data_IF_712515527679
#
_entry.id   IF_712515527679
#
_cell.length_a   1.000
_cell.length_b   1.000
_cell.length_c   1.000
_cell.angle_alpha   90.00
_cell.angle_beta   90.00
_cell.angle_gamma   90.00
#
_symmetry.space_group_name_H-M   'P 1'
#
loop_
_entity.id
_entity.type
_entity.pdbx_description
1 polymer ?
#
# COMPACT_ATOMS: atom_id res chain seq x y z
N UNK A 1 -45.67 -12.87 -72.31
CA UNK A 1 -44.50 -12.62 -71.38
C UNK A 1 -45.10 -12.65 -69.79
N UNK A 2 -45.02 -14.02 -69.55
CA UNK A 2 -45.41 -14.80 -68.34
C UNK A 2 -44.01 -14.48 -66.72
N UNK A 3 -44.67 -13.57 -65.84
CA UNK A 3 -43.81 -13.04 -64.75
C UNK A 3 -44.09 -14.31 -63.67
N UNK A 4 -42.98 -15.48 -63.84
CA UNK A 4 -42.74 -15.99 -62.44
C UNK A 4 -42.78 -15.31 -61.24
N UNK A 5 -43.61 -15.43 -60.19
CA UNK A 5 -43.43 -15.17 -58.89
C UNK A 5 -42.10 -15.61 -58.27
N UNK A 6 -41.53 -14.33 -57.27
CA UNK A 6 -40.43 -14.45 -56.32
C UNK A 6 -40.71 -15.36 -55.24
N UNK A 7 -40.58 -17.00 -54.94
CA UNK A 7 -40.32 -17.34 -53.61
C UNK A 7 -39.67 -16.57 -52.81
N UNK A 8 -40.37 -15.59 -51.52
CA UNK A 8 -39.60 -15.60 -50.78
C UNK A 8 -39.50 -16.91 -49.93
N UNK A 9 -38.29 -17.03 -49.45
CA UNK A 9 -38.25 -18.26 -48.37
C UNK A 9 -38.32 -17.77 -47.26
N UNK A 10 -39.06 -18.12 -46.70
CA UNK A 10 -39.57 -18.15 -45.54
C UNK A 10 -38.34 -18.55 -44.32
N UNK A 11 -37.32 -17.73 -43.55
CA UNK A 11 -36.41 -18.24 -42.83
C UNK A 11 -36.89 -18.81 -41.68
N UNK A 12 -36.35 -20.48 -41.80
CA UNK A 12 -36.37 -21.10 -40.36
C UNK A 12 -36.33 -20.91 -39.28
N UNK A 13 -37.34 -21.10 -38.51
CA UNK A 13 -37.39 -20.71 -37.05
C UNK A 13 -35.65 -20.97 -36.40
N UNK A 14 -35.15 -20.18 -36.07
CA UNK A 14 -33.48 -20.79 -35.91
C UNK A 14 -33.82 -21.08 -34.18
N UNK A 15 -33.64 -22.50 -33.95
CA UNK A 15 -34.38 -23.64 -33.13
C UNK A 15 -33.67 -22.71 -31.75
N UNK A 16 -32.45 -22.33 -31.94
CA UNK A 16 -30.60 -22.08 -30.63
C UNK A 16 -31.42 -20.48 -30.32
N UNK A 17 -32.34 -19.72 -31.22
CA UNK A 17 -32.32 -18.23 -30.67
C UNK A 17 -33.14 -18.21 -29.47
N UNK A 18 -33.95 -18.93 -28.50
CA UNK A 18 -33.92 -18.45 -27.47
C UNK A 18 -33.41 -18.67 -26.23
N UNK A 19 -32.34 -20.21 -26.79
CA UNK A 19 -31.61 -20.09 -25.75
C UNK A 19 -30.31 -18.99 -25.99
N UNK A 20 -30.00 -18.06 -27.11
CA UNK A 20 -29.13 -17.20 -27.04
C UNK A 20 -29.41 -16.06 -26.51
N UNK A 21 -31.13 -15.84 -27.12
CA UNK A 21 -31.43 -14.53 -26.30
C UNK A 21 -31.90 -15.07 -24.80
N UNK A 22 -31.90 -16.24 -24.36
CA UNK A 22 -31.59 -16.27 -22.58
C UNK A 22 -30.20 -15.99 -21.92
N UNK A 23 -29.08 -16.84 -22.73
CA UNK A 23 -28.01 -15.95 -22.59
C UNK A 23 -27.42 -14.98 -22.57
N UNK A 24 -27.60 -14.08 -23.36
CA UNK A 24 -27.64 -12.71 -23.28
C UNK A 24 -27.85 -12.40 -22.23
N UNK A 25 -29.48 -12.18 -21.70
CA UNK A 25 -29.80 -11.60 -20.77
C UNK A 25 -29.07 -12.03 -19.71
N UNK A 26 -28.35 -13.18 -19.56
CA UNK A 26 -27.94 -13.96 -18.18
C UNK A 26 -26.31 -13.15 -18.06
N UNK A 27 -26.02 -12.53 -19.32
CA UNK A 27 -24.38 -11.92 -19.61
C UNK A 27 -24.39 -10.13 -19.04
N UNK A 28 -25.66 -9.81 -19.35
CA UNK A 28 -26.46 -8.13 -19.02
C UNK A 28 -26.20 -8.46 -17.76
N UNK A 29 -26.94 -9.30 -16.81
CA UNK A 29 -27.03 -9.55 -15.74
C UNK A 29 -26.20 -9.66 -14.75
N UNK A 30 -24.71 -10.38 -15.56
CA UNK A 30 -23.58 -10.23 -14.29
C UNK A 30 -23.01 -9.65 -14.93
N UNK A 31 -22.23 -8.74 -16.32
CA UNK A 31 -22.06 -7.64 -16.35
C UNK A 31 -22.14 -6.28 -15.36
N UNK A 32 -23.56 -5.93 -15.14
CA UNK A 32 -24.09 -5.13 -13.61
C UNK A 32 -23.81 -5.60 -12.55
N UNK A 33 -23.46 -6.97 -12.13
CA UNK A 33 -22.91 -7.11 -10.63
C UNK A 33 -21.59 -6.83 -10.75
N UNK A 34 -20.50 -7.01 -11.84
CA UNK A 34 -19.59 -6.91 -12.26
C UNK A 34 -19.09 -5.22 -11.84
N UNK A 35 -20.00 -4.63 -12.48
CA UNK A 35 -19.91 -3.16 -12.61
C UNK A 35 -20.55 -2.69 -10.89
N UNK A 36 -20.98 -3.45 -10.34
CA UNK A 36 -21.22 -3.06 -8.76
C UNK A 36 -20.27 -3.43 -8.26
N UNK A 37 -19.42 -4.39 -8.13
CA UNK A 37 -18.01 -4.93 -7.37
C UNK A 37 -16.82 -4.07 -7.87
N UNK A 38 -16.85 -3.53 -8.81
CA UNK A 38 -16.24 -2.61 -9.77
C UNK A 38 -16.43 -1.20 -8.96
N UNK A 39 -17.39 -0.32 -8.61
CA UNK A 39 -17.63 0.40 -7.66
C UNK A 39 -17.69 0.37 -6.11
N UNK A 40 -17.77 -1.14 -5.75
CA UNK A 40 -17.78 -1.46 -4.32
C UNK A 40 -16.62 -1.78 -3.62
N UNK A 41 -15.23 -2.24 -4.79
CA UNK A 41 -14.16 -2.42 -4.48
C UNK A 41 -13.06 -1.24 -4.73
N UNK A 42 -13.43 -0.09 -5.53
CA UNK A 42 -12.51 1.35 -5.69
C UNK A 42 -13.14 2.29 -4.24
N UNK A 43 -14.68 2.02 -3.93
CA UNK A 43 -14.76 2.52 -2.70
C UNK A 43 -13.81 2.33 -1.41
N UNK A 44 -13.88 0.75 -1.57
CA UNK A 44 -13.18 -0.04 -0.04
C UNK A 44 -11.86 0.34 -0.19
N UNK A 45 -11.16 1.03 -1.53
CA UNK A 45 -9.61 1.64 -1.73
C UNK A 45 -9.82 2.25 -1.38
N UNK A 46 -10.16 3.76 -1.16
CA UNK A 46 -10.81 5.02 -0.89
C UNK A 46 -10.40 5.31 0.79
N UNK A 47 -11.17 3.53 1.28
CA UNK A 47 -11.43 3.60 2.33
C UNK A 47 -10.13 3.34 3.44
N UNK A 48 -9.15 1.92 2.95
CA UNK A 48 -8.55 1.34 3.70
C UNK A 48 -7.02 1.70 2.95
N UNK A 49 -6.97 2.30 1.96
CA UNK A 49 -5.57 2.73 1.46
C UNK A 49 -4.66 3.17 2.39
N UNK A 50 -3.16 2.84 2.95
CA UNK A 50 -2.60 2.96 4.33
C UNK A 50 -1.72 3.55 3.13
N UNK A 51 -2.13 5.18 3.57
CA UNK A 51 -1.47 6.33 2.89
C UNK A 51 -1.03 7.19 3.90
N UNK A 52 -1.33 6.86 5.41
CA UNK A 52 -0.74 7.35 6.99
C UNK A 52 0.43 7.15 6.94
N UNK A 53 0.95 8.34 7.58
CA UNK A 53 2.88 8.19 7.59
C UNK A 53 3.05 6.71 9.31
N UNK A 54 2.08 6.90 10.01
CA UNK A 54 2.54 6.58 11.03
C UNK A 54 1.68 4.56 11.50
N UNK A 55 1.38 4.87 10.15
CA UNK A 55 1.17 2.61 10.12
C UNK A 55 2.11 2.31 9.98
N UNK A 56 2.23 0.81 10.82
CA UNK A 56 3.31 0.27 11.06
C UNK A 56 3.31 -0.60 9.58
N UNK A 57 4.52 -0.74 8.77
CA UNK A 57 5.15 -1.23 7.69
C UNK A 57 4.16 -2.42 7.45
N UNK A 58 4.63 -3.42 8.16
CA UNK A 58 3.89 -4.98 8.40
C UNK A 58 2.41 -4.78 7.83
N UNK A 59 1.82 -4.04 8.36
CA UNK A 59 0.30 -3.83 8.60
C UNK A 59 -0.26 -3.37 7.06
N UNK A 60 0.83 -1.96 6.98
CA UNK A 60 0.31 -1.64 5.38
C UNK A 60 0.79 -2.74 3.96
N UNK A 61 1.44 -3.42 4.05
CA UNK A 61 1.96 -4.25 3.46
C UNK A 61 0.81 -5.24 3.21
N UNK A 62 0.77 -5.95 4.88
CA UNK A 62 -0.55 -7.07 4.63
C UNK A 62 -1.63 -6.19 3.85
N UNK A 63 -2.38 -5.37 4.18
CA UNK A 63 -3.70 -4.63 3.63
C UNK A 63 -3.62 -4.20 2.27
N UNK A 64 -2.31 -4.14 2.03
CA UNK A 64 -2.00 -3.75 0.45
C UNK A 64 -2.13 -5.45 -0.61
N UNK A 65 -1.57 -6.11 0.28
CA UNK A 65 -1.62 -7.28 -0.34
C UNK A 65 -2.91 -8.77 -0.36
N UNK A 66 -3.50 -8.24 0.86
CA UNK A 66 -5.11 -8.76 0.99
C UNK A 66 -5.54 -7.79 -0.18
N UNK A 67 -5.68 -7.05 0.00
CA UNK A 67 -6.39 -5.90 -1.52
C UNK A 67 -6.06 -5.69 -3.01
N UNK A 68 -4.91 -6.12 -3.11
CA UNK A 68 -4.37 -7.03 -4.45
C UNK A 68 -5.32 -8.43 -5.00
N UNK A 69 -5.21 -9.52 -4.02
CA UNK A 69 -5.96 -10.14 -4.38
C UNK A 69 -7.35 -10.09 -4.46
N UNK A 70 -8.39 -8.88 -3.72
CA UNK A 70 -9.30 -9.17 -4.01
C UNK A 70 -9.38 -8.08 -5.52
N UNK A 71 -8.61 -7.46 -5.84
CA UNK A 71 -8.73 -6.34 -6.98
C UNK A 71 -8.48 -7.42 -8.35
N UNK A 72 -7.45 -8.17 -8.47
CA UNK A 72 -7.31 -8.85 -9.23
C UNK A 72 -8.38 -9.98 -9.56
N UNK A 73 -9.25 -10.30 -8.14
CA UNK A 73 -10.61 -11.34 -8.68
C UNK A 73 -11.48 -10.42 -9.70
N UNK A 74 -11.90 -9.30 -8.90
CA UNK A 74 -12.80 -8.35 -10.05
C UNK A 74 -11.92 -8.15 -11.19
N UNK A 75 -10.97 -7.93 -11.33
CA UNK A 75 -10.46 -7.68 -12.70
C UNK A 75 -10.84 -9.09 -13.61
N UNK A 76 -10.32 -10.09 -12.86
CA UNK A 76 -10.42 -11.84 -13.67
C UNK A 76 -12.11 -11.58 -13.90
N UNK A 77 -13.11 -11.66 -13.14
CA UNK A 77 -14.70 -11.66 -13.36
C UNK A 77 -15.11 -10.79 -14.51
N UNK A 78 -14.35 -9.61 -14.45
CA UNK A 78 -14.24 -8.34 -15.74
C UNK A 78 -14.13 -8.91 -17.16
N UNK A 79 -12.73 -9.50 -17.09
CA UNK A 79 -12.22 -9.94 -18.28
C UNK A 79 -12.92 -11.50 -18.73
N UNK A 80 -13.51 -12.29 -17.89
CA UNK A 80 -14.62 -13.14 -18.16
C UNK A 80 -16.08 -12.41 -18.48
N UNK A 81 -16.67 -11.50 -18.40
CA UNK A 81 -17.65 -10.72 -18.59
C UNK A 81 -17.60 -10.34 -19.68
N UNK A 82 -16.15 -9.71 -20.33
CA UNK A 82 -15.94 -9.10 -21.62
C UNK A 82 -15.67 -9.96 -22.88
N UNK A 83 -15.58 -11.17 -23.11
CA UNK A 83 -14.95 -12.52 -23.15
C UNK A 83 -16.11 -13.21 -23.38
N UNK A 84 -17.13 -12.92 -22.95
CA UNK A 84 -18.53 -13.81 -23.24
C UNK A 84 -19.36 -12.60 -23.86
N UNK A 85 -19.19 -11.45 -23.33
CA UNK A 85 -20.30 -10.29 -24.55
C UNK A 85 -19.40 -10.63 -25.73
N UNK A 86 -18.08 -10.99 -26.17
CA UNK A 86 -17.81 -11.05 -27.22
C UNK A 86 -17.90 -12.04 -28.05
N UNK A 87 -18.39 -13.21 -27.95
CA UNK A 87 -18.54 -14.31 -27.77
C UNK A 87 -20.06 -14.27 -28.48
N UNK A 88 -20.89 -13.25 -27.72
CA UNK A 88 -22.29 -13.03 -28.47
C UNK A 88 -22.65 -12.09 -28.82
N UNK A 89 -21.96 -11.74 -29.74
CA UNK A 89 -21.72 -10.13 -30.45
C UNK A 89 -22.65 -8.62 -29.69
N UNK A 90 -22.47 -9.04 -28.41
CA UNK A 90 -22.73 -7.70 -27.59
C UNK A 90 -22.12 -6.59 -27.89
N UNK A 91 -22.19 -5.41 -27.50
CA UNK A 91 -22.18 -4.13 -26.97
C UNK A 91 -20.78 -4.17 -26.08
N UNK A 92 -19.54 -4.27 -26.47
CA UNK A 92 -18.47 -4.10 -25.23
C UNK A 92 -17.81 -2.78 -25.24
N UNK A 93 -18.19 -2.05 -24.03
CA UNK A 93 -17.97 -0.80 -23.41
C UNK A 93 -16.03 -1.03 -22.50
N UNK A 94 -14.99 -0.97 -23.17
CA UNK A 94 -14.20 -1.60 -22.12
C UNK A 94 -13.96 -0.24 -21.15
N UNK A 95 -13.39 -0.49 -19.94
CA UNK A 95 -13.82 0.58 -19.02
C UNK A 95 -12.07 0.30 -18.53
N UNK A 96 -11.15 1.28 -18.07
CA UNK A 96 -9.91 1.22 -17.52
C UNK A 96 -10.10 1.94 -16.54
N UNK A 97 -10.99 1.77 -15.79
CA UNK A 97 -11.38 2.73 -14.34
C UNK A 97 -10.79 1.45 -13.36
N UNK A 98 -10.28 0.41 -13.45
CA UNK A 98 -9.50 -0.16 -12.57
C UNK A 98 -7.83 -0.04 -12.44
N UNK A 99 -7.32 0.30 -13.59
CA UNK A 99 -5.87 0.61 -13.76
C UNK A 99 -5.42 1.84 -13.08
N UNK A 100 -5.89 2.97 -12.80
CA UNK A 100 -5.62 3.77 -11.79
C UNK A 100 -4.91 3.48 -10.20
N UNK A 101 -6.17 2.49 -10.11
CA UNK A 101 -6.39 1.63 -8.60
C UNK A 101 -4.91 0.82 -8.44
N UNK A 102 -4.67 -0.32 -9.63
CA UNK A 102 -3.54 -1.28 -9.75
C UNK A 102 -2.17 -0.36 -9.81
N UNK A 103 -2.30 1.11 -10.31
CA UNK A 103 -0.82 1.86 -10.30
C UNK A 103 -0.37 2.23 -9.17
N UNK A 104 -1.30 2.96 -8.40
CA UNK A 104 -1.64 3.67 -6.72
C UNK A 104 -1.15 2.47 -5.49
N UNK A 105 -1.78 1.18 -6.03
CA UNK A 105 -1.60 -0.19 -5.23
C UNK A 105 -0.05 -0.67 -5.30
N UNK A 106 0.67 -0.69 -6.92
CA UNK A 106 1.96 -0.65 -6.94
C UNK A 106 2.98 0.41 -6.57
N UNK A 107 2.41 1.46 -6.84
CA UNK A 107 3.33 2.62 -5.70
C UNK A 107 3.29 2.73 -4.33
N UNK A 108 2.48 2.44 -3.95
CA UNK A 108 2.19 2.30 -2.39
C UNK A 108 2.97 1.15 -1.65
N UNK A 109 2.98 0.22 -2.52
CA UNK A 109 3.81 -1.20 -1.99
C UNK A 109 5.42 -1.35 -2.48
N UNK A 110 5.43 -0.01 -3.49
CA UNK A 110 6.85 -0.13 -3.53
C UNK A 110 7.46 1.09 -2.11
N UNK A 111 6.31 1.56 -1.88
CA UNK A 111 6.53 2.57 -0.58
C UNK A 111 7.44 1.84 0.50
N UNK A 112 5.93 0.96 0.81
CA UNK A 112 5.84 0.64 2.17
C UNK A 112 7.04 -0.98 2.12
N UNK A 113 7.33 -1.26 0.72
CA UNK A 113 8.39 -2.18 0.82
C UNK A 113 9.97 -1.74 1.33
N UNK A 114 9.92 -0.61 0.34
CA UNK A 114 11.01 0.53 1.20
C UNK A 114 11.30 0.91 2.26
N UNK A 115 10.28 1.50 2.72
CA UNK A 115 9.77 1.84 3.98
C UNK A 115 10.23 0.08 5.06
N UNK A 116 10.32 -0.26 5.13
CA UNK A 116 10.16 -1.10 6.18
C UNK A 116 11.36 -1.92 6.25
N UNK A 117 12.38 -1.95 5.49
CA UNK A 117 13.72 -2.02 4.93
C UNK A 117 14.71 -0.88 6.66
N UNK A 118 13.81 0.14 6.15
CA UNK A 118 14.72 1.64 6.92
C UNK A 118 13.51 1.44 8.07
N UNK A 119 12.63 0.84 8.46
CA UNK A 119 11.56 0.93 9.69
C UNK A 119 12.30 -0.40 10.91
N UNK A 120 12.95 -1.13 10.06
CA UNK A 120 13.68 -2.52 10.64
C UNK A 120 15.05 -1.98 11.49
N UNK A 121 15.90 -1.42 10.65
CA UNK A 121 16.89 -0.87 10.76
C UNK A 121 16.86 0.28 12.15
N UNK A 122 15.62 1.47 11.79
CA UNK A 122 15.60 1.81 13.67
C UNK A 122 15.30 1.27 14.55
N UNK A 123 14.42 0.02 14.29
CA UNK A 123 13.91 -0.73 15.23
C UNK A 123 15.14 -1.27 15.89
N UNK A 124 16.03 -1.64 14.87
CA UNK A 124 17.39 -2.33 15.77
C UNK A 124 18.36 -1.34 16.82
N UNK A 125 18.12 -0.29 15.95
CA UNK A 125 18.54 0.94 16.49
C UNK A 125 18.01 1.08 18.27
N UNK A 126 16.71 1.78 18.14
CA UNK A 126 16.17 1.45 19.69
C UNK A 126 16.25 0.85 20.38
N UNK A 127 16.58 -0.82 20.18
CA UNK A 127 16.69 -2.22 20.63
C UNK A 127 18.21 -1.83 21.79
N UNK A 128 18.62 -0.60 21.29
CA UNK A 128 20.37 -0.72 21.41
C UNK A 128 20.29 -0.20 23.07
N UNK A 129 21.02 -1.04 24.41
CA UNK A 129 20.86 -0.75 25.53
C UNK A 129 21.65 0.47 25.33
N UNK A 130 21.36 0.87 26.91
CA UNK A 130 22.74 2.63 27.30
C UNK A 130 24.18 2.19 26.89
N UNK A 131 24.49 0.36 27.76
CA UNK A 131 25.95 0.45 27.62
C UNK A 131 26.01 0.09 26.66
N UNK A 132 25.72 -0.59 25.54
CA UNK A 132 26.26 -0.58 23.92
C UNK A 132 26.26 0.32 22.85
N UNK A 133 25.56 1.47 23.10
CA UNK A 133 25.11 2.57 22.49
C UNK A 133 27.00 3.45 22.36
N UNK A 134 26.90 3.34 21.40
CA UNK A 134 27.87 4.31 20.38
C UNK A 134 27.57 5.52 19.94
N UNK A 135 27.62 6.61 20.69
CA UNK A 135 26.68 7.79 20.06
C UNK A 135 27.17 8.01 18.40
N UNK A 136 28.38 8.11 17.95
CA UNK A 136 28.91 8.38 16.85
C UNK A 136 28.65 7.57 15.59
N UNK A 137 28.80 6.05 16.05
CA UNK A 137 28.46 5.21 15.19
C UNK A 137 26.87 5.09 14.87
N UNK A 138 26.40 5.14 16.08
CA UNK A 138 24.75 5.67 15.57
C UNK A 138 24.22 7.05 14.96
N UNK A 139 24.86 7.78 14.76
CA UNK A 139 25.06 9.25 14.49
C UNK A 139 24.97 8.84 13.06
N UNK A 140 26.30 8.13 13.17
CA UNK A 140 27.09 7.72 11.47
C UNK A 140 25.51 6.47 10.52
N UNK A 141 24.87 5.51 11.53
CA UNK A 141 23.87 5.03 11.10
C UNK A 141 22.56 5.77 10.85
N UNK A 142 22.17 6.72 11.25
CA UNK A 142 21.15 7.56 11.17
C UNK A 142 21.10 8.63 10.10
N UNK A 143 22.30 8.98 9.86
CA UNK A 143 22.59 9.81 8.34
C UNK A 143 22.49 9.02 7.21
N UNK A 144 23.12 7.58 7.40
CA UNK A 144 23.22 7.17 6.45
C UNK A 144 21.61 6.60 6.01
N UNK A 145 20.74 6.07 7.00
CA UNK A 145 19.35 5.65 6.55
C UNK A 145 18.57 7.29 6.32
N UNK A 146 19.20 8.18 6.63
CA UNK A 146 18.52 9.64 6.14
C UNK A 146 18.52 9.62 4.47
N UNK A 147 20.44 9.50 4.19
CA UNK A 147 20.56 9.42 2.71
C UNK A 147 19.65 8.19 1.93
N UNK A 148 19.46 7.60 2.45
CA UNK A 148 18.94 6.18 1.71
C UNK A 148 17.41 6.88 1.16
N UNK A 149 16.77 7.61 2.22
CA UNK A 149 15.84 7.90 1.88
C UNK A 149 15.60 9.30 0.96
N UNK A 150 16.56 9.57 0.71
CA UNK A 150 16.60 10.71 -0.48
C UNK A 150 17.24 10.39 -1.80
N UNK A 151 17.19 8.95 -1.75
CA UNK A 151 17.74 8.20 -3.30
C UNK A 151 16.47 7.67 -3.65
N UNK A 152 15.24 7.47 -2.61
CA UNK A 152 14.37 6.76 -3.16
C UNK A 152 13.63 8.18 -4.30
N UNK A 153 12.66 7.16 -5.46
CA UNK A 153 12.18 7.79 -6.60
C UNK A 153 11.15 9.03 -5.95
N UNK A 154 11.27 10.29 -6.89
CA UNK A 154 10.30 11.48 -6.18
C UNK A 154 8.65 11.25 -6.17
N UNK A 155 8.35 9.96 -7.30
CA UNK A 155 6.95 9.66 -7.25
C UNK A 155 6.75 9.08 -5.70
N UNK A 156 7.52 8.04 -4.90
CA UNK A 156 7.35 8.14 -3.90
C UNK A 156 7.68 9.03 -2.68
N UNK A 157 7.94 9.85 -2.89
CA UNK A 157 8.31 11.14 -1.65
C UNK A 157 7.04 11.89 -1.39
N UNK A 158 5.75 12.05 -2.37
CA UNK A 158 4.59 12.62 -2.24
C UNK A 158 3.72 11.68 -0.95
N UNK A 159 4.25 10.53 -0.89
CA UNK A 159 3.05 9.85 0.48
C UNK A 159 3.77 10.19 2.30
N UNK A 160 2.91 10.68 2.30
CA UNK A 160 2.72 11.11 3.80
C UNK A 160 3.65 9.91 4.87
N UNK A 161 3.55 8.58 4.78
CA UNK A 161 4.75 8.14 5.37
C UNK A 161 6.49 7.90 4.57
N UNK A 162 6.41 8.38 3.62
CA UNK A 162 8.04 8.94 3.47
C UNK A 162 8.40 10.34 4.50
N UNK A 163 7.68 11.36 4.69
CA UNK A 163 8.08 12.71 5.42
C UNK A 163 7.72 11.45 7.07
N UNK A 164 7.20 10.94 6.96
CA UNK A 164 6.66 10.82 8.78
C UNK A 164 8.17 9.97 9.10
N UNK A 165 8.78 9.18 8.26
CA UNK A 165 10.01 8.51 8.40
C UNK A 165 11.15 9.41 8.45
N UNK A 166 10.92 10.25 7.81
CA UNK A 166 12.43 11.40 8.08
C UNK A 166 11.94 12.09 9.01
N UNK A 167 10.88 11.94 9.60
CA UNK A 167 10.83 13.18 10.84
C UNK A 167 11.03 12.40 12.18
N UNK A 168 10.70 10.87 12.19
CA UNK A 168 11.37 10.22 12.70
C UNK A 168 13.19 9.99 12.45
N UNK A 169 13.14 9.84 11.97
CA UNK A 169 15.35 10.30 11.72
C UNK A 169 15.43 11.35 12.06
N UNK A 170 15.40 12.58 11.84
CA UNK A 170 15.88 13.80 12.45
C UNK A 170 15.55 13.42 13.72
N UNK A 171 13.89 13.42 14.09
CA UNK A 171 14.10 13.02 15.80
C UNK A 171 15.14 12.62 16.46
N UNK A 172 15.60 11.25 16.02
CA UNK A 172 16.38 10.07 16.42
C UNK A 172 17.93 10.83 16.28
N UNK A 173 18.37 11.62 15.08
CA UNK A 173 19.44 12.29 14.96
C UNK A 173 19.42 13.61 16.26
N UNK A 174 18.18 14.28 16.68
CA UNK A 174 18.35 14.90 18.05
C UNK A 174 18.97 14.74 19.27
N UNK A 175 17.95 13.03 19.45
CA UNK A 175 18.01 12.85 20.74
C UNK A 175 19.82 11.85 20.58
N UNK A 176 20.23 11.25 19.82
CA UNK A 176 21.31 10.96 19.50
C UNK A 176 22.67 12.85 19.93
N UNK A 177 22.41 13.74 20.01
CA UNK A 177 23.54 14.59 20.34
C UNK A 177 23.06 14.89 21.96
N UNK A 178 21.77 14.11 22.50
CA UNK A 178 21.87 14.35 23.86
C UNK A 178 22.82 13.44 24.48
N UNK A 179 22.04 12.12 23.73
CA UNK A 179 22.81 10.78 24.20
C UNK A 179 24.30 11.07 24.32
N UNK A 180 25.27 11.31 23.15
CA UNK A 180 26.62 12.31 23.20
C UNK A 180 27.09 13.14 24.40
N UNK A 181 26.17 14.10 24.70
CA UNK A 181 26.90 14.73 25.64
C UNK A 181 26.23 13.78 27.43
N UNK A 182 25.12 13.06 27.66
CA UNK A 182 25.35 12.51 28.66
C UNK A 182 25.97 10.98 28.69
N UNK A 183 26.67 10.79 27.33
CA UNK A 183 27.89 9.63 27.54
C UNK A 183 29.33 10.38 27.66
N UNK A 184 29.45 11.56 28.19
CA UNK A 184 30.57 12.19 28.46
C UNK A 184 31.42 11.32 29.64
N UNK A 185 32.39 12.00 29.95
CA UNK A 185 33.32 11.31 30.87
C UNK A 185 33.27 12.26 31.90
N UNK A 186 32.67 13.25 31.58
CA UNK A 186 32.69 14.38 32.36
C UNK A 186 31.49 14.38 33.52
N UNK A 187 30.46 13.35 33.24
CA UNK A 187 29.61 13.36 34.13
C UNK A 187 29.68 12.06 35.09
N UNK A 188 29.56 12.41 36.42
CA UNK A 188 29.57 11.72 37.03
C UNK A 188 28.80 11.13 37.64
N UNK A 189 28.58 10.02 38.82
CA UNK A 189 27.39 9.67 39.52
C UNK A 189 26.83 10.72 39.87
N UNK A 190 27.35 11.49 41.07
CA UNK A 190 26.50 12.86 41.29
C UNK A 190 25.78 13.85 40.44
N UNK A 191 25.99 14.27 39.28
CA UNK A 191 25.34 14.67 38.11
C UNK A 191 24.55 13.37 37.59
N UNK A 192 24.11 12.42 37.64
CA UNK A 192 22.83 11.77 37.49
C UNK A 192 21.87 11.66 38.18
N UNK A 193 22.38 11.44 39.26
CA UNK A 193 21.73 11.56 40.55
C UNK A 193 20.66 12.82 40.17
N UNK A 194 21.40 14.09 40.48
CA UNK A 194 20.95 15.49 40.67
C UNK A 194 19.80 15.83 38.84
N UNK A 195 20.29 14.94 37.89
CA UNK A 195 19.18 15.09 36.76
C UNK A 195 18.42 14.37 36.73
N UNK A 196 18.32 12.86 37.22
CA UNK A 196 17.01 12.58 37.98
C UNK A 196 16.01 13.21 39.17
N UNK A 197 16.77 13.47 40.06
CA UNK A 197 16.04 14.73 40.87
C UNK A 197 15.32 15.51 40.26
N UNK A 198 15.81 16.34 39.50
CA UNK A 198 14.96 17.33 38.40
C UNK A 198 14.45 16.67 37.82
N UNK A 199 14.76 15.94 36.63
CA UNK A 199 13.62 14.94 35.69
C UNK A 199 12.47 14.21 36.39
N UNK A 200 12.51 13.99 37.74
CA UNK A 200 11.63 13.02 38.40
C UNK A 200 11.73 11.76 38.34
N UNK A 201 12.68 11.49 37.56
CA UNK A 201 12.62 9.93 37.02
C UNK A 201 12.40 9.18 38.09
N UNK A 202 12.15 7.97 38.64
CA UNK A 202 11.96 6.73 39.56
C UNK A 202 13.71 6.24 39.49
N UNK A 203 14.27 6.50 41.03
CA UNK A 203 15.73 6.16 41.10
C UNK A 203 16.18 4.89 40.68
N UNK A 204 15.10 3.78 40.38
CA UNK A 204 15.38 2.51 39.80
C UNK A 204 16.26 2.06 38.67
N UNK A 205 16.23 3.12 37.75
CA UNK A 205 16.60 2.82 36.50
C UNK A 205 18.00 2.74 36.87
N UNK A 206 19.15 1.26 36.67
CA UNK A 206 20.07 1.15 36.60
C UNK A 206 20.12 1.06 35.65
N UNK A 207 21.72 2.36 35.42
CA UNK A 207 22.28 2.62 34.78
C UNK A 207 23.55 1.37 34.85
N UNK A 208 23.41 0.82 34.55
CA UNK A 208 24.33 -0.58 34.15
C UNK A 208 25.79 -0.33 33.41
N UNK A 209 26.37 0.99 33.70
CA UNK A 209 27.86 1.27 32.60
C UNK A 209 28.32 -0.23 32.64
#
# INVERSE_FOLDING_TARGET
MSSLPVHTYGGFPNPFGKYEAGLQLKIVAEDKIVENKINDIMQEWEQTRPVQGNIRADTALNTINVFEGKLNRVQEDYDLVCRAKEALDLELIRHTRLEPVFEELRDLKAVWTALSGIWSQIGELKEMTWATVQPRKLRQQLDGLLSSTKEMPTRMRQYAAFEYVQDVLRGLLKSNSLISELKSEALKDRHWKQLFKVLRVPTQISLTL
#
